data_IF_640941922053
#
_entry.id   IF_640941922053
#
_cell.length_a   1.000
_cell.length_b   1.000
_cell.length_c   1.000
_cell.angle_alpha   90.00
_cell.angle_beta   90.00
_cell.angle_gamma   90.00
#
_symmetry.space_group_name_H-M   'P 1'
#
loop_
_entity.id
_entity.type
_entity.pdbx_description
1 polymer ?
#
# COMPACT_ATOMS: atom_id res chain seq x y z
N UNK A 1 28.57 15.62 -0.52
CA UNK A 1 28.82 14.85 1.22
C UNK A 1 27.16 13.73 0.50
N UNK A 2 28.32 12.11 0.34
CA UNK A 2 26.66 10.95 0.17
C UNK A 2 26.24 10.75 1.90
N UNK A 3 25.06 11.12 1.85
CA UNK A 3 24.54 10.59 3.04
C UNK A 3 24.57 9.29 2.82
N UNK A 4 25.06 8.56 3.22
CA UNK A 4 24.71 6.80 3.65
C UNK A 4 22.78 6.58 3.86
N UNK A 5 22.49 5.61 3.21
CA UNK A 5 21.02 5.91 2.59
C UNK A 5 20.57 5.08 3.76
N UNK A 6 19.82 5.99 4.60
CA UNK A 6 19.22 5.52 6.14
C UNK A 6 17.59 5.50 5.52
N UNK A 7 17.09 4.54 6.33
CA UNK A 7 15.79 3.99 6.28
C UNK A 7 14.56 5.05 5.80
N UNK A 8 14.44 5.34 4.34
CA UNK A 8 13.33 6.27 4.50
C UNK A 8 11.87 6.44 5.37
N UNK A 9 11.43 5.22 6.04
CA UNK A 9 10.60 5.24 7.18
C UNK A 9 10.67 5.27 8.37
N UNK A 10 12.46 5.41 8.71
CA UNK A 10 12.19 5.41 10.07
C UNK A 10 13.22 6.49 10.45
N UNK A 11 14.27 7.07 9.24
CA UNK A 11 15.31 7.37 9.04
C UNK A 11 16.71 7.47 10.27
N UNK A 12 16.15 6.33 10.63
CA UNK A 12 17.17 5.97 11.98
C UNK A 12 18.16 4.99 11.79
N UNK A 13 17.80 3.57 11.27
CA UNK A 13 18.53 2.68 10.95
C UNK A 13 19.31 2.75 9.56
N UNK A 14 20.28 2.07 8.74
CA UNK A 14 21.13 2.17 7.81
C UNK A 14 19.95 1.25 6.64
N UNK A 15 19.73 1.76 5.31
CA UNK A 15 19.11 0.62 4.68
C UNK A 15 19.93 -0.54 4.30
N UNK A 16 18.89 -1.71 4.36
CA UNK A 16 19.14 -3.30 3.96
C UNK A 16 18.77 -3.65 2.84
N UNK A 17 17.90 -3.35 2.64
CA UNK A 17 17.25 -3.65 1.05
C UNK A 17 16.16 -2.55 0.71
N UNK A 18 15.73 -2.53 -0.74
CA UNK A 18 14.41 -1.67 -1.28
C UNK A 18 13.73 -2.03 -1.24
N UNK A 19 12.59 -1.52 -1.55
CA UNK A 19 10.94 -2.10 -1.68
C UNK A 19 11.00 -2.38 -3.39
N UNK A 20 10.62 -3.31 -4.48
CA UNK A 20 10.65 -3.40 -5.54
C UNK A 20 9.25 -2.66 -6.07
N UNK A 21 8.23 -2.32 -5.43
CA UNK A 21 6.95 -2.12 -6.06
C UNK A 21 7.35 0.01 -5.61
N UNK A 22 7.94 0.29 -4.62
CA UNK A 22 8.28 1.82 -4.98
C UNK A 22 9.82 2.64 -4.73
N UNK A 23 10.36 1.62 -5.01
CA UNK A 23 11.72 2.23 -4.97
C UNK A 23 12.17 1.87 -3.72
N UNK A 24 11.86 2.65 -2.60
CA UNK A 24 12.81 3.56 -1.30
C UNK A 24 13.33 2.35 -1.08
N UNK A 25 14.11 2.98 -0.12
CA UNK A 25 15.26 1.94 0.60
C UNK A 25 15.06 2.07 2.07
N UNK A 26 14.83 0.83 2.87
CA UNK A 26 14.12 0.61 3.98
C UNK A 26 15.31 -0.42 4.60
N UNK A 27 15.05 -0.25 5.56
CA UNK A 27 15.85 -1.44 7.02
C UNK A 27 15.05 -2.53 7.42
N UNK A 28 15.72 -4.03 7.47
CA UNK A 28 15.02 -5.14 7.14
C UNK A 28 14.00 -5.37 8.20
N UNK A 29 13.75 -4.24 9.56
CA UNK A 29 12.54 -4.16 10.48
C UNK A 29 11.31 -3.83 9.36
N UNK A 30 11.11 -2.97 8.06
CA UNK A 30 10.09 -2.63 7.50
C UNK A 30 10.05 -2.80 6.15
N UNK A 31 11.22 -3.94 5.92
CA UNK A 31 11.16 -4.32 4.74
C UNK A 31 10.38 -5.81 4.89
N UNK A 32 9.88 -6.62 4.47
CA UNK A 32 9.01 -7.67 3.97
C UNK A 32 9.71 -8.88 3.26
N UNK A 33 10.35 -9.42 4.01
CA UNK A 33 11.06 -10.86 2.77
C UNK A 33 10.16 -11.61 1.98
N UNK A 34 8.77 -11.86 2.73
CA UNK A 34 8.12 -12.62 2.40
C UNK A 34 7.05 -12.36 0.74
N UNK A 35 6.76 -10.91 0.52
CA UNK A 35 6.71 -10.00 -0.53
C UNK A 35 7.17 -9.17 -1.26
N UNK A 36 8.43 -8.76 -0.59
CA UNK A 36 9.61 -8.17 -1.54
C UNK A 36 9.08 -7.37 -0.78
N UNK A 37 8.04 -6.12 -0.28
CA UNK A 37 7.37 -5.07 -0.26
C UNK A 37 7.83 -4.37 0.92
N UNK A 38 7.72 -2.99 1.17
CA UNK A 38 7.93 -2.33 2.06
C UNK A 38 6.20 -2.33 3.23
N UNK A 39 6.63 -2.40 4.69
CA UNK A 39 5.41 -2.34 5.21
C UNK A 39 4.36 -0.93 4.89
N UNK A 40 4.75 0.25 4.06
CA UNK A 40 4.02 1.02 3.87
C UNK A 40 3.09 0.49 2.49
N UNK A 41 3.71 -0.21 1.74
CA UNK A 41 3.00 -0.84 0.78
C UNK A 41 2.53 -2.11 0.74
N UNK A 42 2.92 -2.70 1.90
CA UNK A 42 2.04 -4.01 2.13
C UNK A 42 0.87 -3.53 3.23
N UNK A 43 0.65 -2.50 3.87
CA UNK A 43 -0.94 -1.83 4.41
C UNK A 43 -1.58 -1.37 3.47
N UNK A 44 -1.25 -0.58 1.98
CA UNK A 44 -1.57 -0.64 1.24
C UNK A 44 -2.35 -2.19 0.27
N UNK A 45 -1.77 -2.85 0.47
CA UNK A 45 -2.27 -4.06 -0.41
C UNK A 45 -3.16 -5.08 0.78
N UNK A 46 -2.95 -4.91 2.37
CA UNK A 46 -3.34 -5.75 2.97
C UNK A 46 -5.16 -4.91 3.64
N UNK A 47 -4.87 -3.63 3.30
CA UNK A 47 -6.58 -3.02 3.33
C UNK A 47 -7.58 -3.71 2.49
N UNK A 48 -6.91 -4.34 1.53
CA UNK A 48 -8.56 -5.41 0.99
C UNK A 48 -8.57 -5.68 2.22
N UNK A 49 -10.17 -5.48 2.79
CA UNK A 49 -11.07 -5.75 4.00
C UNK A 49 -11.38 -6.83 3.56
N UNK A 50 -11.37 -8.34 3.87
CA UNK A 50 -11.52 -9.60 3.81
C UNK A 50 -13.22 -9.53 4.14
N UNK A 51 -13.80 -9.10 3.71
CA UNK A 51 -15.59 -9.07 3.67
C UNK A 51 -15.96 -7.61 3.28
N UNK A 52 -17.07 -8.16 1.79
CA UNK A 52 -17.51 -6.77 1.69
C UNK A 52 -17.74 -6.31 0.40
N UNK A 53 -18.11 -7.80 -0.49
CA UNK A 53 -19.27 -8.12 -1.87
C UNK A 53 -20.46 -7.75 -1.19
N UNK A 54 -21.15 -6.63 -0.92
CA UNK A 54 -22.60 -6.44 -1.17
C UNK A 54 -22.52 -4.93 -1.15
N UNK A 55 -23.31 -4.48 -2.15
CA UNK A 55 -24.24 -4.53 -3.31
C UNK A 55 -23.64 -3.21 -4.31
N UNK A 56 -23.46 -3.07 -5.66
CA UNK A 56 -24.80 -3.50 -6.42
C UNK A 56 -25.74 -2.85 -5.94
N UNK A 57 -25.72 -1.96 -5.58
CA UNK A 57 -27.25 -0.99 -5.84
C UNK A 57 -26.90 0.01 -7.34
N UNK A 58 -27.15 -0.98 -8.39
CA UNK A 58 -28.08 -1.49 -9.43
C UNK A 58 -29.16 -0.60 -9.01
N UNK A 59 -29.50 0.11 -9.70
CA UNK A 59 -29.38 0.62 -10.83
C UNK A 59 -29.97 2.47 -10.86
N UNK A 60 -29.99 3.24 -12.05
CA UNK A 60 -30.54 4.35 -11.86
C UNK A 60 -31.68 4.68 -11.64
N UNK A 61 -32.54 5.69 -10.98
CA UNK A 61 -33.77 5.86 -10.40
C UNK A 61 -34.05 6.43 -11.62
N UNK A 62 -34.83 5.75 -12.61
CA UNK A 62 -35.36 5.94 -13.79
C UNK A 62 -36.99 5.88 -12.95
N UNK A 63 -37.05 7.56 -12.31
CA UNK A 63 -38.42 7.26 -12.18
C UNK A 63 -39.23 8.81 -13.39
N UNK A 64 -39.84 8.30 -14.15
CA UNK A 64 -40.98 8.44 -14.83
C UNK A 64 -41.31 10.38 -15.41
N UNK A 65 -41.01 9.95 -16.77
CA UNK A 65 -41.75 10.52 -17.58
C UNK A 65 -42.93 10.79 -17.49
N UNK A 66 -43.72 11.12 -16.70
CA UNK A 66 -44.82 11.33 -16.63
C UNK A 66 -45.83 12.16 -17.75
N UNK A 67 -46.46 11.59 -18.91
CA UNK A 67 -47.27 12.16 -19.77
C UNK A 67 -48.07 13.47 -19.68
#
# INVERSE_FOLDING_TARGET
>A
MSVAGLCEICETTTVADSCDRCGRVVCAKHYDTETGYCTDCLAELGERPPGGSDDRDYPDGVDEYRF
#
